data_IF_176021266668
#
_entry.id   IF_176021266668
#
_cell.length_a   1.000
_cell.length_b   1.000
_cell.length_c   1.000
_cell.angle_alpha   90.00
_cell.angle_beta   90.00
_cell.angle_gamma   90.00
#
_symmetry.space_group_name_H-M   'P 1'
#
loop_
_entity.id
_entity.type
_entity.pdbx_description
1 polymer ?
#
# COMPACT_ATOMS: atom_id res chain seq x y z
N UNK A 1 4.58 -7.06 4.70
CA UNK A 1 5.08 -5.72 3.54
C UNK A 1 5.47 -6.09 2.60
N UNK A 2 5.08 -5.01 1.31
CA UNK A 2 5.31 -5.41 -0.10
C UNK A 2 6.20 -4.27 -0.57
N UNK A 3 6.77 -4.69 -1.48
CA UNK A 3 7.47 -3.29 -2.08
C UNK A 3 7.05 -3.50 -3.48
N UNK A 4 6.76 -1.45 -3.66
CA UNK A 4 5.83 -0.98 -4.56
C UNK A 4 7.47 0.08 -5.32
N UNK A 5 7.46 0.95 -6.59
CA UNK A 5 7.66 1.28 -7.13
C UNK A 5 8.28 2.76 -6.44
N UNK A 6 7.84 3.09 -5.59
CA UNK A 6 7.45 4.06 -4.17
C UNK A 6 8.74 3.94 -3.07
N UNK A 7 8.59 2.56 -2.78
CA UNK A 7 9.21 2.26 -1.50
C UNK A 7 8.57 1.07 -1.34
N UNK A 8 8.57 0.87 -0.18
CA UNK A 8 7.82 -0.19 0.60
C UNK A 8 6.17 -0.14 1.47
N UNK A 9 5.39 -0.55 1.33
CA UNK A 9 4.22 -0.71 1.95
C UNK A 9 3.96 -1.53 3.16
N UNK A 10 3.65 -0.86 3.80
CA UNK A 10 2.74 -1.56 5.29
C UNK A 10 1.51 -2.28 4.85
N UNK A 11 1.07 -3.21 4.84
CA UNK A 11 -0.53 -4.01 4.70
C UNK A 11 -0.76 -4.93 6.22
N UNK A 12 -2.05 -4.97 6.55
CA UNK A 12 -2.17 -5.50 7.61
C UNK A 12 -2.41 -6.63 7.02
N UNK A 13 -2.78 -7.77 7.83
CA UNK A 13 -2.29 -8.97 7.96
C UNK A 13 -3.83 -9.27 6.63
N UNK A 14 -4.76 -9.50 6.67
CA UNK A 14 -5.82 -9.03 6.03
C UNK A 14 -5.71 -8.87 4.47
N UNK A 15 -5.28 -7.59 4.28
CA UNK A 15 -5.13 -7.04 3.28
C UNK A 15 -3.41 -7.60 2.22
N UNK A 16 -3.11 -8.29 3.50
CA UNK A 16 -1.32 -8.70 2.82
C UNK A 16 -2.18 -10.42 2.20
N UNK A 17 -2.71 -11.31 3.16
CA UNK A 17 -3.15 -12.28 2.35
C UNK A 17 -3.93 -12.37 1.36
N UNK A 18 -5.13 -10.96 1.09
CA UNK A 18 -5.59 -10.45 0.23
C UNK A 18 -4.56 -10.61 -1.45
N UNK A 19 -3.59 -9.88 -1.43
CA UNK A 19 -2.44 -9.65 -1.90
C UNK A 19 -1.65 -10.80 -2.79
N UNK A 20 -1.50 -11.78 -1.47
CA UNK A 20 -1.09 -13.04 -2.25
C UNK A 20 -1.68 -13.83 -2.69
N UNK A 21 -3.25 -13.79 -2.13
CA UNK A 21 -3.95 -14.60 -3.06
C UNK A 21 -4.43 -14.36 -4.40
N UNK A 22 -4.64 -12.96 -4.53
CA UNK A 22 -5.01 -12.54 -5.97
C UNK A 22 -3.77 -12.08 -6.53
N UNK A 23 -2.40 -12.38 -5.75
CA UNK A 23 -1.34 -13.15 -6.87
C UNK A 23 -0.36 -11.35 -7.14
N UNK A 24 -1.25 -10.43 -6.77
CA UNK A 24 -0.84 -8.97 -7.42
C UNK A 24 0.85 -8.81 -6.84
N UNK A 25 1.61 -9.42 -5.96
CA UNK A 25 2.36 -9.42 -5.44
C UNK A 25 3.62 -10.55 -5.99
N UNK A 26 5.12 -10.25 -6.16
CA UNK A 26 5.43 -11.59 -7.27
C UNK A 26 6.11 -12.22 -5.79
N UNK A 27 6.99 -13.61 -6.28
CA UNK A 27 8.00 -14.32 -5.23
C UNK A 27 8.85 -13.55 -4.67
N UNK A 28 9.26 -12.15 -4.80
CA UNK A 28 9.61 -11.23 -3.92
C UNK A 28 9.22 -10.38 -3.73
N UNK A 29 7.81 -10.61 -2.96
CA UNK A 29 6.79 -9.62 -2.66
C UNK A 29 6.83 -7.94 -3.03
N UNK A 30 7.23 -7.84 -4.33
CA UNK A 30 7.12 -7.07 -5.34
C UNK A 30 5.73 -6.86 -6.27
N UNK A 31 5.20 -5.72 -6.42
CA UNK A 31 3.56 -5.65 -6.50
C UNK A 31 4.29 -4.17 -8.06
N UNK A 32 4.04 -4.94 -9.19
CA UNK A 32 4.15 -4.41 -10.48
C UNK A 32 3.10 -3.01 -11.01
N UNK A 33 1.69 -4.08 -10.18
CA UNK A 33 0.70 -2.92 -10.84
C UNK A 33 -0.16 -2.36 -9.53
N UNK A 34 0.13 -0.88 -9.25
CA UNK A 34 0.17 -0.07 -8.39
C UNK A 34 -1.45 0.18 -7.84
N UNK A 35 -1.93 0.25 -8.87
CA UNK A 35 -3.60 0.20 -9.35
C UNK A 35 -4.25 -0.83 -8.37
N UNK A 36 -3.97 -2.06 -9.02
CA UNK A 36 -4.91 -2.94 -8.86
C UNK A 36 -4.44 -3.46 -7.11
N UNK A 37 -2.90 -2.83 -6.61
CA UNK A 37 -2.78 -2.97 -5.18
C UNK A 37 -3.93 -2.25 -4.17
N UNK A 38 -4.02 -0.46 -4.61
CA UNK A 38 -4.46 0.79 -3.91
C UNK A 38 -5.64 0.46 -4.03
N UNK A 39 -6.59 -0.62 -5.08
CA UNK A 39 -7.99 -1.23 -5.17
C UNK A 39 -8.48 -2.57 -4.14
N UNK A 40 -7.21 -2.95 -3.64
CA UNK A 40 -7.53 -4.22 -2.73
C UNK A 40 -6.90 -3.99 -1.77
N UNK A 41 -6.49 -3.06 -1.38
CA UNK A 41 -5.68 -2.64 0.14
C UNK A 41 -6.64 -1.63 1.12
N UNK A 42 -6.75 -1.35 2.14
CA UNK A 42 -8.06 -0.66 2.80
C UNK A 42 -6.79 0.76 2.87
N UNK A 43 -7.89 1.86 3.27
CA UNK A 43 -7.23 2.69 3.81
C UNK A 43 -6.32 3.21 4.98
N UNK A 44 -6.70 2.09 5.70
CA UNK A 44 -5.79 1.97 6.73
C UNK A 44 -4.09 1.31 6.49
N UNK A 45 -3.99 1.18 5.37
CA UNK A 45 -2.43 -0.01 5.01
C UNK A 45 -1.65 1.68 4.46
N UNK A 46 -0.78 1.81 4.99
CA UNK A 46 0.09 3.02 4.88
C UNK A 46 1.79 2.80 4.03
N UNK A 47 1.80 3.44 3.20
CA UNK A 47 3.43 3.53 2.61
C UNK A 47 4.16 4.19 3.54
N UNK A 48 5.35 3.23 3.97
CA UNK A 48 6.71 3.47 4.50
C UNK A 48 7.10 4.99 4.44
N UNK A 49 7.19 4.83 2.97
CA UNK A 49 8.03 5.81 2.41
C UNK A 49 7.32 7.61 1.70
N UNK A 50 5.96 7.14 2.07
CA UNK A 50 5.05 8.66 2.00
C UNK A 50 6.25 9.82 3.19
N UNK A 51 6.70 10.22 2.86
CA UNK A 51 7.05 11.88 3.65
C UNK A 51 5.66 12.30 4.27
N UNK A 52 5.54 11.92 5.63
CA UNK A 52 4.61 13.11 6.57
C UNK A 52 4.43 13.98 6.12
N UNK A 53 3.57 13.91 5.01
CA UNK A 53 3.09 15.46 4.14
C UNK A 53 1.47 14.77 3.46
N UNK A 54 0.87 14.63 5.04
CA UNK A 54 -0.93 15.15 5.21
C UNK A 54 -1.09 14.65 6.61
N UNK A 55 -0.38 16.07 7.08
CA UNK A 55 -1.82 16.47 8.13
C UNK A 55 -1.56 18.00 7.56
N UNK A 56 -2.30 18.16 6.63
CA UNK A 56 -2.56 19.87 5.96
C UNK A 56 -3.32 19.85 4.65
N UNK A 57 -4.75 18.61 4.73
CA UNK A 57 -6.03 19.43 4.15
C UNK A 57 -6.96 18.91 4.97
N UNK A 58 -7.10 20.01 5.45
CA UNK A 58 -8.23 20.41 7.16
C UNK A 58 -8.06 21.45 7.88
N UNK A 59 -7.64 22.57 7.14
CA UNK A 59 -8.54 23.82 8.24
C UNK A 59 -8.68 24.51 7.15
N UNK A 60 -10.27 24.06 6.43
CA UNK A 60 -11.28 25.48 6.05
C UNK A 60 -11.68 26.28 7.50
N UNK A 61 -10.81 27.41 7.89
CA UNK A 61 -11.49 28.35 8.98
C UNK A 61 -12.47 29.41 8.01
#
# INVERSE_FOLDING_TARGET
>A
MVSVMRGLMMLCNSCHEQVIHDKLANEKNYVADHEALFDTICPGCTDINRPLIDDMLGSSE
#
